data_IF_262629966041
#
_entry.id   IF_262629966041
#
_cell.length_a   1.000
_cell.length_b   1.000
_cell.length_c   1.000
_cell.angle_alpha   90.00
_cell.angle_beta   90.00
_cell.angle_gamma   90.00
#
_symmetry.space_group_name_H-M   'P 1'
#
loop_
_entity.id
_entity.type
_entity.pdbx_description
1 polymer ?
#
# COMPACT_ATOMS: atom_id res chain seq x y z
N UNK A 1 -9.61 -22.65 13.43
CA UNK A 1 -11.01 -21.78 13.79
C UNK A 1 -10.07 -20.91 14.01
N UNK A 2 -8.76 -20.49 14.40
CA UNK A 2 -8.24 -19.07 14.48
C UNK A 2 -8.47 -18.49 13.09
N UNK A 3 -7.70 -19.19 12.66
CA UNK A 3 -7.43 -18.62 10.23
C UNK A 3 -8.91 -18.21 10.18
N UNK A 4 -9.82 -18.91 10.82
CA UNK A 4 -11.36 -18.63 10.14
C UNK A 4 -11.67 -16.98 10.54
N UNK A 5 -11.46 -16.54 12.25
CA UNK A 5 -11.07 -15.57 12.09
C UNK A 5 -10.75 -14.34 11.40
N UNK A 6 -9.44 -14.41 11.06
CA UNK A 6 -8.13 -14.11 10.24
C UNK A 6 -9.30 -13.51 8.83
N UNK A 7 -9.83 -15.10 8.35
CA UNK A 7 -10.70 -14.96 6.75
C UNK A 7 -11.77 -14.09 6.83
N UNK A 8 -12.44 -13.78 8.44
CA UNK A 8 -13.36 -12.85 8.93
C UNK A 8 -13.04 -11.43 8.27
N UNK A 9 -12.22 -11.25 9.58
CA UNK A 9 -11.83 -9.59 10.08
C UNK A 9 -10.63 -9.08 8.61
N UNK A 10 -10.58 -9.66 7.72
CA UNK A 10 -9.53 -9.21 6.56
C UNK A 10 -10.76 -8.49 5.76
N UNK A 11 -11.24 -9.43 4.98
CA UNK A 11 -12.41 -8.49 4.31
C UNK A 11 -13.47 -7.42 5.08
N UNK A 12 -13.49 -7.49 6.45
CA UNK A 12 -14.81 -6.83 7.24
C UNK A 12 -13.46 -4.80 7.66
N UNK A 13 -12.35 -5.11 7.58
CA UNK A 13 -11.24 -4.41 7.34
C UNK A 13 -10.65 -3.37 6.42
N UNK A 14 -11.23 -4.13 5.35
CA UNK A 14 -10.90 -3.82 3.70
C UNK A 14 -12.44 -3.07 3.63
N UNK A 15 -13.57 -3.75 3.93
CA UNK A 15 -14.79 -2.80 3.14
C UNK A 15 -14.92 -1.53 4.20
N UNK A 16 -14.30 -1.90 5.47
CA UNK A 16 -14.49 -0.57 6.48
C UNK A 16 -13.65 0.57 6.06
N UNK A 17 -12.42 0.29 5.65
CA UNK A 17 -11.02 0.76 4.99
C UNK A 17 -12.13 1.93 4.04
N UNK A 18 -12.28 1.14 2.56
CA UNK A 18 -13.25 1.38 1.29
C UNK A 18 -14.15 2.78 1.75
N UNK A 19 -15.29 1.59 2.56
CA UNK A 19 -16.40 3.00 3.05
C UNK A 19 -16.25 3.96 3.60
N UNK A 20 -14.86 4.09 4.52
CA UNK A 20 -14.86 5.63 4.95
C UNK A 20 -13.91 6.41 4.36
N UNK A 21 -13.29 5.94 3.40
CA UNK A 21 -12.85 7.01 2.21
C UNK A 21 -14.19 7.40 1.23
N UNK A 22 -14.83 6.62 0.70
CA UNK A 22 -15.86 6.90 -0.10
C UNK A 22 -16.82 7.95 0.92
N UNK A 23 -17.04 8.09 2.30
CA UNK A 23 -17.82 9.03 2.79
C UNK A 23 -16.78 10.10 3.65
N UNK A 24 -15.73 10.04 3.46
CA UNK A 24 -14.82 11.16 3.91
C UNK A 24 -14.29 12.18 2.45
N UNK A 25 -13.55 11.41 1.83
CA UNK A 25 -12.84 12.41 1.04
C UNK A 25 -13.33 12.80 -0.71
N UNK A 26 -14.74 11.78 -0.87
CA UNK A 26 -15.59 12.48 -2.05
C UNK A 26 -14.69 11.97 -3.28
N UNK A 27 -13.38 11.93 -3.57
CA UNK A 27 -12.25 11.93 -4.28
C UNK A 27 -11.70 10.39 -4.56
N UNK A 28 -11.62 9.99 -5.29
CA UNK A 28 -10.79 8.03 -5.22
C UNK A 28 -9.28 8.01 -5.15
N UNK A 29 -8.35 9.55 -4.72
CA UNK A 29 -7.20 9.46 -5.08
C UNK A 29 -6.47 8.90 -4.48
N UNK A 30 -6.94 9.46 -2.75
CA UNK A 30 -5.29 9.39 -2.07
C UNK A 30 -5.41 8.29 -0.10
N UNK A 31 -5.58 6.90 -0.76
CA UNK A 31 -5.29 6.05 0.26
C UNK A 31 -3.82 6.09 0.60
N UNK A 32 -2.85 6.55 0.29
CA UNK A 32 -1.20 6.36 -0.01
C UNK A 32 -0.81 5.14 0.48
N UNK A 33 -2.18 4.01 -0.07
CA UNK A 33 -2.11 2.53 0.10
C UNK A 33 -1.47 2.24 -1.31
N UNK A 34 -0.72 1.00 -1.80
CA UNK A 34 -0.41 -0.33 -2.47
C UNK A 34 -1.86 -0.93 -2.62
N UNK A 35 -2.35 -0.82 -4.23
CA UNK A 35 -3.39 -1.15 -5.22
C UNK A 35 -3.46 -3.01 -4.82
N UNK A 36 -2.58 -3.35 -4.19
CA UNK A 36 -3.16 -4.82 -3.89
C UNK A 36 -3.56 -5.01 -2.36
N UNK A 37 -3.79 -3.86 -1.70
CA UNK A 37 -5.02 -4.00 -0.66
C UNK A 37 -5.49 -5.00 -0.68
N UNK A 38 -6.46 -4.97 -1.66
CA UNK A 38 -7.67 -6.04 -1.36
C UNK A 38 -7.45 -7.32 -0.92
N UNK A 39 -6.45 -7.68 -1.73
CA UNK A 39 -5.57 -9.22 -0.70
C UNK A 39 -4.60 -9.04 0.22
N UNK A 40 -4.14 -8.26 0.79
CA UNK A 40 -3.01 -7.94 1.72
C UNK A 40 -3.38 -8.04 2.67
N UNK A 41 -4.72 -6.91 3.08
CA UNK A 41 -5.38 -7.29 4.23
C UNK A 41 -6.15 -8.77 4.32
N UNK A 42 -6.30 -9.23 3.93
CA UNK A 42 -6.85 -9.97 4.07
C UNK A 42 -5.73 -11.70 4.60
N UNK A 43 -4.75 -11.18 3.65
CA UNK A 43 -3.58 -12.21 3.68
C UNK A 43 -2.74 -11.94 5.48
N UNK A 44 -2.78 -10.38 5.61
CA UNK A 44 -2.12 -9.84 7.12
C UNK A 44 -3.25 -10.95 8.54
N UNK A 45 -4.28 -10.46 8.01
CA UNK A 45 -5.04 -11.53 9.19
C UNK A 45 -4.80 -12.74 9.27
N UNK A 46 -5.00 -13.44 8.01
CA UNK A 46 -4.44 -15.30 7.86
C UNK A 46 -3.37 -15.38 8.78
N UNK A 47 -2.35 -14.54 8.49
CA UNK A 47 -1.22 -14.75 9.44
C UNK A 47 -1.23 -14.77 10.58
N UNK A 48 -2.01 -13.43 10.93
CA UNK A 48 -1.61 -13.08 12.24
C UNK A 48 -2.52 -13.93 13.40
N UNK A 49 -3.76 -14.67 13.07
CA UNK A 49 -4.59 -15.69 13.30
C UNK A 49 -4.25 -16.59 13.32
N UNK A 50 -3.13 -17.27 12.14
CA UNK A 50 -2.56 -18.14 12.40
C UNK A 50 -1.40 -18.35 13.30
N UNK A 51 -1.37 -17.22 13.49
CA UNK A 51 0.14 -17.43 14.37
C UNK A 51 -0.22 -17.15 15.67
N UNK A 52 -1.33 -16.50 16.33
CA UNK A 52 -2.16 -16.55 17.59
C UNK A 52 -3.26 -17.65 17.65
N UNK A 53 -3.00 -18.46 16.71
CA UNK A 53 -4.02 -19.40 17.38
C UNK A 53 -2.84 -20.79 17.48
N UNK A 54 -1.84 -20.96 16.80
CA UNK A 54 -0.15 -21.57 17.00
C UNK A 54 0.19 -21.31 17.99
N UNK A 55 0.24 -19.94 19.29
CA UNK A 55 0.13 -20.12 20.39
C UNK A 55 -0.43 -20.65 21.31
N UNK A 56 -1.80 -20.29 21.08
CA UNK A 56 -2.76 -20.45 21.94
C UNK A 56 -3.37 -22.12 22.05
N UNK A 57 -2.75 -22.70 21.01
CA UNK A 57 -2.95 -23.99 20.92
C UNK A 57 -1.43 -24.35 21.70
N UNK A 58 -0.59 -23.87 21.14
CA UNK A 58 0.98 -24.49 22.37
C UNK A 58 0.10 -24.32 24.17
N UNK A 59 -0.18 -23.12 24.43
CA UNK A 59 0.02 -22.78 25.45
C UNK A 59 -1.33 -24.03 26.25
N UNK A 60 -2.62 -23.90 25.64
CA UNK A 60 -3.63 -24.84 26.01
C UNK A 60 -2.99 -26.45 25.87
N UNK A 61 -1.60 -26.85 25.28
CA UNK A 61 -1.34 -27.93 25.88
C UNK A 61 -0.42 -28.23 26.81
N UNK A 62 -0.05 -26.90 26.82
CA UNK A 62 0.83 -26.88 28.25
C UNK A 62 -0.01 -26.61 29.81
N UNK A 63 -1.19 -25.96 29.67
CA UNK A 63 -1.87 -25.35 30.56
C UNK A 63 -3.62 -26.00 30.69
N UNK A 64 -3.60 -27.36 31.51
CA UNK A 64 -5.21 -27.90 31.69
C UNK A 64 -6.37 -27.11 31.93
N UNK A 65 -5.99 -25.72 32.20
CA UNK A 65 -6.93 -24.73 32.73
C UNK A 65 -7.44 -24.05 31.59
N UNK A 66 -6.85 -24.06 30.27
CA UNK A 66 -6.80 -23.08 29.20
C UNK A 66 -8.37 -23.21 28.49
N UNK A 67 -9.29 -22.51 28.80
CA UNK A 67 -10.98 -22.83 28.71
C UNK A 67 -10.60 -22.59 26.98
N UNK A 68 -11.85 -23.22 26.07
CA UNK A 68 -12.45 -22.37 25.04
C UNK A 68 -13.17 -21.65 25.05
N UNK A 69 -13.63 -20.77 26.01
CA UNK A 69 -13.93 -19.72 26.17
C UNK A 69 -12.77 -18.37 26.20
N UNK A 70 -11.85 -18.99 26.26
CA UNK A 70 -10.64 -17.50 27.12
C UNK A 70 -10.09 -17.39 25.45
N UNK A 71 -9.65 -18.52 24.49
CA UNK A 71 -9.43 -18.40 23.19
C UNK A 71 -10.25 -17.41 22.61
N UNK A 72 -11.92 -18.02 22.59
CA UNK A 72 -13.16 -17.37 22.20
C UNK A 72 -12.86 -15.69 22.16
N UNK A 73 -12.47 -15.38 23.56
CA UNK A 73 -12.58 -13.79 24.28
C UNK A 73 -11.22 -13.41 23.14
N UNK A 74 -10.17 -14.12 23.48
CA UNK A 74 -9.17 -13.33 22.79
C UNK A 74 -9.28 -12.93 21.14
N UNK A 75 -9.51 -14.02 20.50
CA UNK A 75 -9.44 -14.11 19.05
C UNK A 75 -10.58 -12.61 19.09
N UNK A 76 -11.92 -12.71 19.26
CA UNK A 76 -12.51 -11.91 19.22
C UNK A 76 -11.89 -10.68 19.74
N UNK A 77 -11.33 -10.34 20.41
CA UNK A 77 -10.68 -9.09 21.02
C UNK A 77 -10.07 -8.23 20.29
N UNK A 78 -8.97 -9.39 19.52
CA UNK A 78 -7.78 -9.21 18.51
C UNK A 78 -8.58 -8.46 17.48
N UNK A 79 -9.51 -9.19 16.82
CA UNK A 79 -10.13 -8.87 15.78
C UNK A 79 -11.23 -7.41 15.86
N UNK A 80 -11.86 -7.15 17.10
CA UNK A 80 -12.57 -6.08 17.07
C UNK A 80 -11.54 -5.04 17.53
N UNK A 81 -10.12 -4.98 18.03
CA UNK A 81 -8.81 -4.10 17.95
C UNK A 81 -8.77 -3.78 16.44
N UNK A 82 -8.57 -4.55 15.97
CA UNK A 82 -7.93 -4.48 14.07
C UNK A 82 -9.50 -3.76 13.65
N UNK A 83 -10.10 -3.93 13.72
CA UNK A 83 -11.70 -3.66 13.08
C UNK A 83 -11.90 -2.05 13.62
N UNK A 84 -11.57 -1.51 14.78
CA UNK A 84 -12.04 -0.49 15.40
C UNK A 84 -10.65 0.31 15.37
N UNK A 85 -9.87 0.17 15.36
CA UNK A 85 -8.37 0.75 14.97
C UNK A 85 -7.92 1.21 13.68
N UNK A 86 -8.99 0.36 12.58
CA UNK A 86 -9.52 1.04 11.39
C UNK A 86 -10.51 2.49 10.94
N UNK A 87 -10.51 2.64 11.96
CA UNK A 87 -11.80 4.02 12.09
C UNK A 87 -10.88 4.81 12.67
N UNK A 88 -10.02 5.63 11.55
CA UNK A 88 -9.54 6.62 12.24
C UNK A 88 -10.11 8.12 13.39
N UNK A 89 -11.08 7.84 13.22
CA UNK A 89 -11.94 8.63 14.29
C UNK A 89 -11.75 8.14 15.92
N UNK A 90 -11.49 6.73 16.02
CA UNK A 90 -11.22 6.01 17.75
C UNK A 90 -9.90 6.04 18.02
N UNK A 91 -9.91 6.85 19.72
CA UNK A 91 -8.53 6.94 19.92
C UNK A 91 -8.32 5.45 20.22
N UNK A 92 -6.90 4.86 20.25
CA UNK A 92 -6.76 3.78 19.97
C UNK A 92 -7.07 3.09 21.35
N UNK A 93 -6.44 4.00 23.05
CA UNK A 93 -6.99 3.27 23.92
C UNK A 93 -8.59 3.18 24.07
N UNK A 94 -9.67 3.85 23.22
CA UNK A 94 -10.70 3.74 23.37
C UNK A 94 -11.30 2.50 22.59
N UNK A 95 -10.60 1.84 21.12
CA UNK A 95 -10.77 1.15 20.58
C UNK A 95 -10.34 -0.81 21.67
N UNK A 96 -9.50 -0.55 22.29
CA UNK A 96 -9.03 -1.56 23.25
C UNK A 96 -10.14 -1.78 24.17
N UNK A 97 -10.76 -0.68 24.44
CA UNK A 97 -11.77 -0.87 26.12
C UNK A 97 -12.83 -1.20 25.07
N UNK A 98 -13.58 -1.04 23.91
CA UNK A 98 -14.65 -1.36 23.49
C UNK A 98 -14.55 -2.60 22.85
N UNK A 99 -13.66 -2.59 22.38
CA UNK A 99 -12.94 -4.63 21.71
C UNK A 99 -12.75 -5.18 23.01
N UNK A 100 -12.62 -4.79 24.03
CA UNK A 100 -12.58 -6.14 24.99
C UNK A 100 -13.92 -6.13 25.74
N UNK A 101 -15.25 -4.97 26.00
CA UNK A 101 -16.27 -5.53 26.75
C UNK A 101 -16.93 -6.11 25.27
N UNK A 102 -17.09 -5.65 24.12
CA UNK A 102 -17.80 -6.43 23.36
C UNK A 102 -17.08 -8.27 22.91
N UNK A 103 -15.66 -8.15 23.12
CA UNK A 103 -15.13 -9.53 23.11
C UNK A 103 -15.94 -10.31 24.69
N UNK A 104 -15.74 -9.92 25.33
CA UNK A 104 -16.28 -10.13 26.60
C UNK A 104 -17.88 -11.06 26.30
N UNK A 105 -18.58 -10.18 26.10
CA UNK A 105 -19.91 -10.03 25.71
C UNK A 105 -20.06 -11.07 24.59
N UNK A 106 -19.62 -11.23 23.26
CA UNK A 106 -19.89 -12.21 22.43
C UNK A 106 -18.80 -13.71 22.91
N UNK A 107 -17.85 -13.75 23.35
CA UNK A 107 -17.28 -14.68 23.95
C UNK A 107 -18.12 -16.17 24.05
N UNK A 108 -18.99 -15.88 24.98
CA UNK A 108 -20.12 -17.55 25.03
C UNK A 108 -21.00 -17.91 24.02
N UNK A 109 -20.98 -16.77 22.84
CA UNK A 109 -21.69 -17.11 21.84
C UNK A 109 -20.81 -17.91 20.71
N UNK A 110 -19.73 -17.09 20.71
CA UNK A 110 -18.58 -17.42 20.05
C UNK A 110 -17.77 -19.13 20.53
N UNK A 111 -18.01 -19.36 21.48
CA UNK A 111 -17.46 -20.48 22.40
C UNK A 111 -18.37 -21.79 21.95
N UNK A 112 -19.72 -21.54 21.33
CA UNK A 112 -20.79 -22.35 21.70
C UNK A 112 -21.06 -22.59 19.98
N UNK A 113 -20.82 -21.64 19.15
CA UNK A 113 -21.38 -21.52 17.70
C UNK A 113 -19.77 -22.23 16.61
N UNK A 114 -18.39 -21.36 17.41
CA UNK A 114 -17.61 -22.01 16.86
C UNK A 114 -16.90 -22.95 17.63
N UNK A 115 -16.34 -23.26 18.52
CA UNK A 115 -15.62 -24.15 19.06
C UNK A 115 -16.15 -25.27 19.97
N UNK A 116 -17.50 -25.16 20.14
CA UNK A 116 -17.68 -26.44 20.44
C UNK A 116 -18.82 -27.17 19.51
N UNK A 117 -19.85 -26.44 18.21
CA UNK A 117 -20.39 -27.03 17.39
C UNK A 117 -19.44 -27.04 16.28
N UNK A 118 -18.83 -25.97 15.84
CA UNK A 118 -17.73 -26.25 14.61
C UNK A 118 -18.63 -25.77 13.97
N UNK A 119 -20.45 -25.39 13.94
CA UNK A 119 -21.05 -25.43 13.03
C UNK A 119 -21.03 -24.34 12.10
N UNK A 120 -20.93 -23.67 12.63
CA UNK A 120 -20.75 -21.74 11.77
C UNK A 120 -19.82 -21.59 10.98
N UNK A 121 -18.74 -22.39 11.46
CA UNK A 121 -17.07 -21.93 10.84
C UNK A 121 -17.03 -23.42 9.14
N UNK A 122 -17.50 -24.41 9.68
CA UNK A 122 -17.68 -25.12 8.59
C UNK A 122 -18.51 -24.75 7.28
N UNK A 123 -19.59 -24.28 8.11
CA UNK A 123 -20.44 -23.25 6.75
C UNK A 123 -20.16 -22.36 6.20
N UNK A 124 -19.18 -21.42 7.20
CA UNK A 124 -18.49 -20.17 6.12
C UNK A 124 -17.74 -20.23 5.95
N UNK A 125 -16.41 -21.40 6.20
CA UNK A 125 -15.47 -21.47 5.77
C UNK A 125 -14.89 -21.13 4.48
N UNK A 126 -15.96 -22.37 3.33
CA UNK A 126 -15.95 -22.11 2.20
C UNK A 126 -16.41 -21.29 1.26
N UNK A 127 -16.95 -20.43 2.00
CA UNK A 127 -17.80 -18.91 1.49
C UNK A 127 -16.62 -17.99 1.47
N UNK A 128 -16.19 -17.61 3.14
CA UNK A 128 -15.02 -16.46 3.40
C UNK A 128 -13.63 -16.78 2.15
N UNK A 129 -13.25 -18.13 2.47
CA UNK A 129 -12.41 -18.33 1.68
C UNK A 129 -12.37 -18.38 0.17
N UNK A 130 -13.74 -18.64 -0.17
CA UNK A 130 -13.98 -18.40 -1.71
C UNK A 130 -14.05 -17.11 -2.26
N UNK A 131 -14.67 -16.14 -1.33
CA UNK A 131 -14.37 -14.43 -1.06
C UNK A 131 -12.73 -14.11 -1.26
N UNK A 132 -11.96 -14.56 -0.32
CA UNK A 132 -10.36 -14.07 -0.83
C UNK A 132 -9.76 -14.61 -1.58
N UNK A 133 -10.23 -15.76 -2.31
CA UNK A 133 -9.11 -16.31 -3.04
C UNK A 133 -10.21 -15.62 -4.29
N UNK A 134 -11.25 -15.05 -4.53
CA UNK A 134 -11.93 -14.43 -5.65
C UNK A 134 -11.19 -13.26 -5.71
N UNK A 135 -11.17 -12.37 -4.49
CA UNK A 135 -10.49 -10.97 -4.39
C UNK A 135 -9.02 -10.99 -4.92
N UNK A 136 -7.81 -12.12 -4.47
CA UNK A 136 -6.66 -12.34 -5.00
C UNK A 136 -6.29 -12.68 -6.18
N UNK A 137 -7.66 -13.48 -6.41
CA UNK A 137 -7.48 -13.73 -8.29
C UNK A 137 -8.20 -12.54 -9.43
N UNK A 138 -9.02 -11.69 -8.91
CA UNK A 138 -9.46 -10.81 -9.74
C UNK A 138 -8.41 -9.46 -9.08
N UNK A 139 -7.74 -9.20 -8.51
CA UNK A 139 -6.95 -7.65 -8.32
C UNK A 139 -5.91 -8.48 -9.11
N UNK A 140 -5.25 -9.77 -9.17
CA UNK A 140 -3.77 -9.97 -9.80
C UNK A 140 -4.59 -10.18 -11.61
N UNK A 141 -5.30 -11.11 -11.49
CA UNK A 141 -6.12 -11.57 -12.85
C UNK A 141 -6.45 -9.85 -13.28
N UNK A 142 -6.84 -9.20 -12.83
CA UNK A 142 -7.38 -7.96 -13.68
C UNK A 142 -6.02 -7.31 -14.47
N UNK A 143 -5.47 -6.72 -13.25
CA UNK A 143 -4.17 -6.05 -13.56
C UNK A 143 -3.13 -6.51 -14.64
N UNK A 144 -3.18 -7.99 -14.59
CA UNK A 144 -2.16 -8.37 -15.50
C UNK A 144 -2.65 -9.03 -16.98
N UNK A 145 -4.21 -9.44 -16.75
CA UNK A 145 -5.42 -9.29 -18.37
C UNK A 145 -5.07 -7.75 -19.04
N UNK A 146 -5.40 -6.38 -17.91
CA UNK A 146 -5.24 -4.91 -18.31
C UNK A 146 -3.96 -4.54 -19.20
N UNK A 147 -2.82 -5.44 -18.72
CA UNK A 147 -1.38 -5.00 -18.84
C UNK A 147 -1.42 -5.68 -20.55
N UNK A 148 -1.94 -6.56 -20.52
CA UNK A 148 -1.46 -7.64 -21.78
C UNK A 148 -2.69 -7.25 -22.82
N UNK A 149 -3.72 -6.86 -22.30
CA UNK A 149 -4.97 -6.02 -23.28
C UNK A 149 -4.31 -4.82 -24.00
N UNK A 150 -3.85 -4.07 -22.79
CA UNK A 150 -3.13 -2.36 -23.23
C UNK A 150 -1.84 -2.76 -24.19
N UNK A 151 -1.22 -3.65 -24.07
CA UNK A 151 0.19 -4.04 -24.80
C UNK A 151 -0.20 -4.62 -26.22
N UNK A 152 -1.16 -5.25 -25.91
CA UNK A 152 -1.78 -6.15 -27.33
C UNK A 152 -2.56 -5.08 -28.15
N UNK A 153 -2.82 -3.80 -27.69
CA UNK A 153 -3.59 -2.85 -28.73
C UNK A 153 -2.91 -1.71 -28.58
N UNK A 154 -1.33 -2.18 -28.32
CA UNK A 154 -0.70 -1.06 -28.70
C UNK A 154 -0.39 -0.98 -30.52
N UNK A 155 -0.33 0.46 -31.13
CA UNK A 155 -0.44 0.51 -32.45
C UNK A 155 1.67 -0.26 -32.61
N UNK A 156 1.45 -0.09 -34.24
CA UNK A 156 2.95 -1.02 -34.44
C UNK A 156 4.32 0.13 -34.32
N UNK A 157 5.09 -0.26 -33.66
CA UNK A 157 5.99 0.96 -33.31
C UNK A 157 6.84 1.26 -34.55
N UNK A 158 7.24 2.75 -35.11
CA UNK A 158 7.61 2.54 -36.31
C UNK A 158 9.44 2.26 -36.35
N UNK A 159 9.70 1.49 -37.17
CA UNK A 159 11.14 1.36 -37.39
C UNK A 159 11.98 2.38 -37.30
N UNK A 160 12.74 2.43 -36.58
CA UNK A 160 14.00 3.49 -36.14
C UNK A 160 13.92 4.35 -34.79
N UNK A 161 12.42 4.43 -34.28
CA UNK A 161 12.05 4.68 -33.15
C UNK A 161 12.94 3.99 -32.16
N UNK A 162 13.70 5.27 -31.02
CA UNK A 162 14.78 4.79 -29.90
C UNK A 162 13.70 4.34 -28.95
N UNK A 163 14.60 3.70 -27.76
CA UNK A 163 14.03 3.23 -26.68
C UNK A 163 14.21 4.58 -25.68
N UNK A 164 13.34 5.08 -25.28
CA UNK A 164 13.26 6.21 -23.90
C UNK A 164 13.43 5.57 -22.60
N UNK A 165 14.12 5.84 -22.06
CA UNK A 165 14.94 5.71 -20.44
C UNK A 165 15.18 7.11 -19.93
N UNK A 166 13.69 7.90 -18.79
CA UNK A 166 13.47 8.84 -18.31
C UNK A 166 13.66 8.22 -16.66
N UNK A 167 15.05 8.52 -16.18
CA UNK A 167 15.16 8.77 -14.78
C UNK A 167 15.28 10.17 -14.29
N UNK A 168 14.53 10.06 -12.79
CA UNK A 168 13.91 10.84 -11.90
C UNK A 168 14.55 10.74 -10.86
N UNK A 169 15.69 11.59 -10.25
CA UNK A 169 15.94 11.69 -8.55
C UNK A 169 15.63 12.87 -7.94
N UNK A 170 14.16 11.94 -7.33
CA UNK A 170 13.07 13.15 -5.97
C UNK A 170 14.39 13.66 -5.54
N UNK A 171 14.13 14.93 -4.85
CA UNK A 171 14.74 15.82 -3.98
C UNK A 171 16.04 15.82 -4.00
N UNK A 172 16.44 15.75 -5.34
CA UNK A 172 18.69 15.53 -5.29
C UNK A 172 18.38 17.61 -5.36
N UNK A 173 19.80 17.33 -5.28
CA UNK A 173 20.06 18.66 -5.08
C UNK A 173 21.41 18.61 -5.82
N UNK A 174 21.82 19.44 -7.19
CA UNK A 174 22.81 19.76 -8.30
C UNK A 174 24.39 19.93 -7.16
N UNK A 175 24.02 20.92 -5.86
CA UNK A 175 25.41 20.82 -5.02
C UNK A 175 25.82 19.73 -4.55
N UNK A 176 24.61 18.36 -4.36
CA UNK A 176 25.51 17.59 -4.01
C UNK A 176 25.80 15.95 -4.73
N UNK A 177 25.63 16.41 -6.12
CA UNK A 177 26.40 15.28 -7.46
C UNK A 177 27.98 16.31 -7.73
N UNK A 178 28.37 15.00 -7.66
CA UNK A 178 29.80 15.15 -8.39
C UNK A 178 30.25 15.38 -10.28
N UNK A 179 28.98 15.02 -10.27
CA UNK A 179 28.60 15.88 -11.93
C UNK A 179 28.57 16.90 -12.10
N UNK A 180 28.52 17.87 -10.76
CA UNK A 180 28.90 19.19 -10.76
C UNK A 180 29.26 19.83 -10.12
N UNK A 181 30.49 19.05 -9.65
CA UNK A 181 31.68 19.52 -8.95
C UNK A 181 31.55 19.29 -7.37
N UNK A 182 31.03 18.49 -6.67
CA UNK A 182 30.70 18.48 -5.20
C UNK A 182 31.73 16.93 -5.39
N UNK A 183 32.32 17.61 -4.03
CA UNK A 183 33.69 16.86 -3.62
C UNK A 183 33.73 15.35 -3.58
N UNK A 184 32.86 14.93 -3.14
CA UNK A 184 32.44 13.11 -3.16
C UNK A 184 32.03 12.88 -3.80
N UNK A 185 32.40 11.36 -4.73
CA UNK A 185 32.30 11.18 -5.64
C UNK A 185 31.01 10.07 -5.88
N UNK A 186 29.59 11.13 -5.93
CA UNK A 186 28.06 10.74 -5.53
C UNK A 186 27.11 10.14 -6.93
N UNK A 187 27.90 10.49 -7.91
CA UNK A 187 27.20 10.42 -9.42
C UNK A 187 28.24 10.09 -10.22
N UNK A 188 28.91 8.80 -10.28
CA UNK A 188 30.24 8.03 -10.87
C UNK A 188 29.20 7.89 -12.54
N UNK A 189 28.33 7.04 -12.58
CA UNK A 189 27.25 6.41 -13.88
C UNK A 189 26.87 7.94 -14.08
N UNK A 190 26.59 8.84 -13.86
CA UNK A 190 25.78 9.72 -14.35
C UNK A 190 27.02 10.75 -15.23
N UNK A 191 27.88 10.77 -14.34
CA UNK A 191 29.20 11.80 -15.16
C UNK A 191 29.73 10.46 -16.63
N UNK A 192 29.88 9.20 -16.17
CA UNK A 192 29.57 8.49 -17.34
C UNK A 192 28.86 8.66 -19.08
N UNK A 193 27.97 9.11 -18.10
CA UNK A 193 26.74 9.49 -19.05
C UNK A 193 26.76 10.22 -19.73
N UNK A 194 26.77 11.43 -19.16
CA UNK A 194 27.42 12.55 -19.75
C UNK A 194 28.17 12.64 -20.50
N UNK A 195 29.63 12.25 -20.47
CA UNK A 195 30.94 12.39 -21.36
C UNK A 195 29.83 11.74 -22.66
N UNK A 196 29.19 10.65 -22.98
CA UNK A 196 28.45 10.52 -24.23
C UNK A 196 26.75 11.46 -24.44
N UNK A 197 26.69 12.33 -23.90
CA UNK A 197 25.65 13.02 -24.31
C UNK A 197 25.57 14.63 -24.17
N UNK A 198 24.39 15.43 -23.46
CA UNK A 198 24.05 16.61 -23.45
C UNK A 198 24.38 16.51 -21.89
N UNK A 199 25.09 17.56 -21.07
CA UNK A 199 24.90 18.05 -19.80
C UNK A 199 24.45 19.62 -19.57
N UNK A 200 23.12 20.03 -19.05
CA UNK A 200 22.85 21.07 -19.02
C UNK A 200 23.49 21.62 -17.39
N UNK A 201 24.20 23.03 -17.56
CA UNK A 201 24.66 23.80 -16.46
C UNK A 201 23.29 23.79 -15.76
N UNK A 202 22.50 24.96 -16.50
CA UNK A 202 21.27 25.43 -15.62
C UNK A 202 20.09 24.70 -15.81
N UNK A 203 19.44 23.67 -15.32
CA UNK A 203 18.30 22.79 -15.24
C UNK A 203 17.45 23.37 -13.47
N UNK A 204 16.39 23.78 -14.16
CA UNK A 204 15.53 24.46 -13.15
C UNK A 204 14.38 23.15 -12.84
N UNK A 205 13.71 23.52 -11.51
CA UNK A 205 12.64 22.59 -11.58
C UNK A 205 11.39 23.67 -11.40
N UNK A 206 10.28 23.29 -12.10
CA UNK A 206 9.13 24.06 -12.31
C UNK A 206 8.72 24.26 -10.54
N UNK A 207 8.64 23.70 -9.88
CA UNK A 207 8.09 23.73 -8.36
C UNK A 207 9.18 23.52 -7.37
N UNK A 208 8.95 24.22 -6.37
CA UNK A 208 9.96 23.27 -5.07
C UNK A 208 9.43 22.45 -4.61
N UNK A 209 8.50 21.49 -4.71
CA UNK A 209 8.38 19.97 -4.24
C UNK A 209 7.87 19.43 -5.20
N UNK A 210 7.79 17.94 -5.25
CA UNK A 210 7.66 16.37 -5.84
C UNK A 210 6.55 16.71 -6.60
N UNK A 211 5.23 16.74 -5.89
CA UNK A 211 4.09 16.12 -6.87
C UNK A 211 3.77 17.81 -8.13
N UNK A 212 3.51 18.83 -7.54
CA UNK A 212 3.44 20.18 -9.25
C UNK A 212 4.97 19.59 -9.68
N UNK A 213 5.79 19.96 -9.68
CA UNK A 213 7.59 19.27 -9.98
C UNK A 213 7.10 18.26 -11.28
N UNK A 214 6.83 17.19 -10.73
CA UNK A 214 6.38 15.76 -11.81
C UNK A 214 5.77 16.11 -12.66
N UNK A 215 4.01 16.64 -12.07
CA UNK A 215 3.14 17.19 -12.56
C UNK A 215 3.30 17.86 -14.26
N UNK A 216 4.27 18.84 -14.01
CA UNK A 216 4.93 19.48 -14.91
C UNK A 216 5.92 19.09 -15.60
N UNK A 217 7.05 18.52 -15.26
CA UNK A 217 7.76 17.51 -16.01
C UNK A 217 6.89 16.44 -17.26
N UNK A 218 6.05 15.82 -16.75
CA UNK A 218 5.11 14.64 -17.30
C UNK A 218 4.15 15.21 -18.40
N UNK A 219 3.74 16.52 -18.00
CA UNK A 219 2.41 17.06 -18.93
C UNK A 219 3.10 18.36 -20.01
N UNK A 220 4.55 18.84 -19.56
CA UNK A 220 4.80 20.17 -20.23
C UNK A 220 4.32 21.20 -19.75
N UNK A 221 2.84 21.47 -18.54
CA UNK A 221 2.59 22.74 -18.27
C UNK A 221 3.09 23.11 -17.54
N UNK A 222 2.90 24.34 -17.34
CA UNK A 222 3.45 25.23 -15.45
C UNK A 222 2.74 24.69 -14.59
N UNK A 223 3.15 24.79 -13.10
CA UNK A 223 2.64 24.15 -12.21
C UNK A 223 0.99 25.10 -11.38
N UNK A 224 1.36 25.95 -11.96
CA UNK A 224 -0.09 27.16 -11.76
C UNK A 224 -0.82 26.72 -12.86
N UNK A 225 -1.02 26.19 -14.33
CA UNK A 225 -1.65 25.52 -15.08
C UNK A 225 -2.30 24.10 -13.99
N UNK A 226 -1.92 23.64 -13.66
CA UNK A 226 -2.50 22.63 -12.93
C UNK A 226 -2.64 22.37 -11.56
N UNK A 227 -3.85 21.41 -11.13
CA UNK A 227 -4.40 21.73 -9.94
C UNK A 227 -3.87 20.81 -9.03
N UNK A 228 -3.27 19.61 -9.51
CA UNK A 228 -2.00 19.02 -9.15
C UNK A 228 -1.30 19.66 -7.77
N UNK A 229 -1.57 19.40 -6.40
CA UNK A 229 -1.34 19.93 -5.32
C UNK A 229 -1.94 18.86 -4.10
N UNK A 230 -1.37 19.21 -2.45
CA UNK A 230 -2.30 18.72 -1.46
C UNK A 230 -3.23 18.20 -1.19
N UNK A 231 -3.42 16.91 -1.80
CA UNK A 231 -4.92 15.85 -1.44
C UNK A 231 -5.56 16.08 -2.66
N UNK A 232 -4.83 16.90 -3.82
CA UNK A 232 -5.05 17.13 -5.17
C UNK A 232 -4.14 15.91 -6.27
N UNK A 233 -5.23 15.16 -6.94
CA UNK A 233 -4.61 14.69 -8.25
C UNK A 233 -4.41 15.49 -9.03
N UNK A 234 -3.28 15.01 -10.17
CA UNK A 234 -3.39 15.35 -11.64
C UNK A 234 -4.54 15.44 -11.99
N UNK A 235 -5.28 16.48 -12.84
CA UNK A 235 -6.23 16.45 -13.93
C UNK A 235 -6.25 15.01 -15.10
N UNK A 236 -7.72 14.56 -15.19
CA UNK A 236 -7.70 13.58 -15.98
C UNK A 236 -7.56 13.93 -17.25
N UNK A 237 -7.71 15.45 -18.35
CA UNK A 237 -7.81 15.72 -19.42
C UNK A 237 -6.24 16.75 -19.31
N UNK A 238 -5.63 16.45 -18.71
CA UNK A 238 -3.81 16.65 -19.30
C UNK A 238 -3.21 15.74 -19.93
N UNK A 239 -2.88 15.78 -21.00
CA UNK A 239 -2.05 14.56 -21.27
C UNK A 239 -0.69 14.39 -20.84
N UNK A 240 -0.51 13.61 -20.47
CA UNK A 240 1.09 13.08 -20.11
C UNK A 240 1.61 12.77 -21.17
N UNK A 241 3.45 12.97 -21.06
CA UNK A 241 4.08 12.05 -21.87
C UNK A 241 3.94 10.68 -21.79
N UNK A 242 3.66 9.82 -21.23
CA UNK A 242 3.59 8.59 -20.89
C UNK A 242 2.33 8.22 -22.13
N UNK A 243 1.22 8.87 -21.86
CA UNK A 243 -0.07 8.64 -22.98
C UNK A 243 0.47 8.92 -24.33
N UNK A 244 0.99 10.21 -24.34
CA UNK A 244 2.34 10.43 -26.09
C UNK A 244 3.13 9.52 -26.05
N UNK A 245 3.86 8.61 -25.65
CA UNK A 245 4.10 7.89 -25.91
C UNK A 245 3.57 6.71 -26.42
N UNK A 246 2.68 6.31 -25.15
CA UNK A 246 1.86 4.93 -25.72
C UNK A 246 1.00 4.85 -26.91
N UNK A 247 0.46 6.21 -26.78
CA UNK A 247 -0.68 6.06 -28.25
C UNK A 247 0.37 6.48 -29.63
N UNK A 248 1.46 6.51 -29.47
CA UNK A 248 2.34 6.23 -30.75
C UNK A 248 3.42 4.32 -30.81
N UNK A 249 2.71 3.74 -30.24
CA UNK A 249 3.58 2.56 -29.85
C UNK A 249 4.37 2.10 -29.01
N UNK A 250 4.65 3.03 -27.92
CA UNK A 250 5.73 2.40 -26.89
C UNK A 250 5.11 1.51 -26.22
N UNK A 251 5.79 0.86 -25.33
CA UNK A 251 5.56 -0.01 -24.41
C UNK A 251 6.18 0.95 -22.76
N UNK A 252 5.54 1.51 -22.26
CA UNK A 252 5.45 2.35 -21.17
C UNK A 252 5.46 1.69 -19.68
N UNK A 253 6.48 1.44 -18.93
CA UNK A 253 6.64 1.30 -18.07
C UNK A 253 7.21 2.38 -16.77
N UNK A 254 6.51 2.08 -15.87
CA UNK A 254 6.79 3.42 -14.62
C UNK A 254 6.99 2.82 -13.11
N UNK A 255 8.06 3.23 -12.60
CA UNK A 255 8.71 2.30 -11.59
C UNK A 255 9.09 3.55 -10.30
N UNK A 256 8.32 3.45 -9.56
CA UNK A 256 8.42 5.05 -8.49
C UNK A 256 9.06 4.55 -7.22
N UNK A 257 9.79 5.38 -6.44
CA UNK A 257 9.92 5.05 -5.15
C UNK A 257 9.20 5.84 -3.97
N UNK A 258 8.67 7.39 -4.74
CA UNK A 258 8.17 8.18 -3.43
C UNK A 258 6.79 8.09 -4.03
N UNK A 259 6.31 6.93 -3.14
CA UNK A 259 4.79 6.68 -3.14
C UNK A 259 4.03 7.41 -2.53
N UNK A 260 4.61 8.65 -1.75
CA UNK A 260 3.81 9.60 -0.80
C UNK A 260 3.17 10.53 -2.27
N UNK A 261 3.99 11.25 -3.17
CA UNK A 261 3.61 12.37 -3.89
C UNK A 261 3.36 11.38 -5.47
N UNK A 262 4.35 10.66 -5.75
CA UNK A 262 3.92 9.89 -7.02
C UNK A 262 3.53 8.26 -7.35
N UNK A 263 2.44 8.32 -6.19
CA UNK A 263 1.90 7.03 -6.79
C UNK A 263 0.74 7.25 -7.96
N UNK A 264 0.24 6.43 -7.89
CA UNK A 264 -0.97 6.05 -9.06
C UNK A 264 -2.33 6.63 -8.69
N UNK A 265 -2.25 7.09 -6.82
CA UNK A 265 -2.99 8.08 -7.11
C UNK A 265 -2.94 9.52 -6.91
N UNK A 266 -1.83 10.05 -7.47
CA UNK A 266 -1.84 11.12 -7.64
C UNK A 266 -1.95 11.56 -9.15
N UNK A 267 -2.34 10.76 -10.07
CA UNK A 267 -2.31 10.90 -11.39
C UNK A 267 -1.54 10.44 -12.39
N UNK A 268 -0.10 10.50 -11.26
CA UNK A 268 1.04 10.39 -12.77
C UNK A 268 1.21 9.36 -13.49
N UNK A 269 0.87 7.95 -12.85
CA UNK A 269 0.17 6.69 -13.90
C UNK A 269 -0.08 6.67 -15.23
N UNK A 270 -0.65 7.75 -15.42
CA UNK A 270 -1.48 7.86 -16.58
C UNK A 270 -0.68 7.78 -17.82
N UNK A 271 -1.20 6.77 -18.93
CA UNK A 271 -0.31 6.89 -19.81
C UNK A 271 0.94 5.60 -19.65
N UNK A 272 1.21 4.73 -18.81
CA UNK A 272 1.80 3.64 -17.98
C UNK A 272 1.21 2.72 -18.19
N UNK A 273 1.76 1.67 -18.67
CA UNK A 273 0.92 0.38 -19.01
C UNK A 273 1.31 -0.82 -17.91
N UNK A 274 2.45 -0.50 -17.25
CA UNK A 274 2.46 -1.22 -16.60
C UNK A 274 3.44 -0.26 -15.22
N UNK A 275 2.67 0.10 -14.26
CA UNK A 275 3.13 1.02 -12.72
C UNK A 275 3.19 0.39 -11.97
N UNK A 276 4.56 0.06 -11.42
CA UNK A 276 4.77 0.16 -9.76
C UNK A 276 4.97 1.07 -9.02
N UNK A 277 4.65 0.92 -7.80
CA UNK A 277 4.37 2.28 -6.88
C UNK A 277 4.90 1.85 -5.44
N UNK A 278 4.49 0.53 -5.18
CA UNK A 278 4.45 -0.10 -3.96
C UNK A 278 5.11 -1.41 -3.79
N UNK A 279 6.26 -1.21 -3.40
CA UNK A 279 7.31 -2.63 -3.54
C UNK A 279 6.54 -3.58 -2.70
N UNK A 280 6.22 -4.54 -3.45
CA UNK A 280 5.25 -6.19 -2.52
C UNK A 280 6.65 -6.41 -1.67
N UNK A 281 6.17 -6.47 -0.23
CA UNK A 281 7.65 -6.88 0.83
C UNK A 281 6.85 -7.59 1.96
N UNK A 282 7.15 -8.44 2.84
CA UNK A 282 6.49 -8.68 4.27
C UNK A 282 6.56 -7.33 4.98
N UNK A 283 7.07 -6.44 5.16
CA UNK A 283 7.09 -5.22 5.64
C UNK A 283 5.69 -4.47 5.14
N UNK A 284 5.38 -4.37 3.78
CA UNK A 284 4.12 -4.02 3.02
C UNK A 284 2.79 -4.36 3.24
N UNK A 285 2.87 -6.01 3.28
CA UNK A 285 1.39 -7.02 3.82
C UNK A 285 1.45 -6.17 5.38
N UNK A 286 2.34 -6.02 6.40
CA UNK A 286 1.95 -5.64 7.63
C UNK A 286 1.86 -4.47 7.72
N UNK A 287 2.27 -3.20 7.15
CA UNK A 287 1.86 -1.63 7.15
C UNK A 287 0.73 -1.52 6.28
N UNK A 288 -0.21 -2.67 5.59
CA UNK A 288 -1.26 -2.80 4.75
C UNK A 288 -2.78 -3.10 5.68
N UNK A 289 -2.81 -3.31 7.14
CA UNK A 289 -3.79 -3.66 7.91
C UNK A 289 -3.08 -2.33 9.42
N UNK A 290 -4.80 -1.72 9.80
CA UNK A 290 -4.51 -0.62 10.57
C UNK A 290 -3.74 -1.25 11.86
N UNK A 291 -4.18 -2.39 12.03
CA UNK A 291 -3.44 -3.05 13.45
C UNK A 291 -2.08 -3.09 12.95
N UNK A 292 -1.47 -3.38 11.93
CA UNK A 292 -0.11 -3.45 11.58
C UNK A 292 0.75 -2.02 11.73
N UNK A 293 -0.01 -1.19 11.23
CA UNK A 293 0.38 0.55 10.87
C UNK A 293 0.56 1.12 12.49
N UNK A 294 -0.27 0.89 13.30
CA UNK A 294 -0.46 1.33 14.44
C UNK A 294 0.52 0.51 15.47
N UNK A 295 1.23 -0.68 15.01
CA UNK A 295 2.28 -1.79 15.45
C UNK A 295 3.48 -1.22 14.99
N UNK A 296 3.49 -1.10 14.01
CA UNK A 296 5.00 -0.57 13.29
C UNK A 296 5.16 0.80 13.93
N UNK A 297 4.26 2.31 13.71
CA UNK A 297 4.10 3.53 14.52
C UNK A 297 4.85 3.20 16.02
N UNK A 298 4.33 2.27 16.54
CA UNK A 298 4.82 2.18 17.92
C UNK A 298 6.21 1.63 18.21
N UNK A 299 6.49 0.67 17.61
CA UNK A 299 8.20 -0.29 17.27
C UNK A 299 8.92 1.11 17.23
N UNK A 300 8.73 1.53 16.13
CA UNK A 300 9.10 2.87 15.06
C UNK A 300 9.40 3.57 16.44
N UNK A 301 8.63 4.29 16.97
CA UNK A 301 8.84 5.36 18.41
C UNK A 301 9.62 4.54 19.17
N UNK A 302 9.54 3.36 19.80
CA UNK A 302 10.38 2.71 20.64
C UNK A 302 11.76 2.77 19.79
N UNK A 303 12.28 2.11 19.00
CA UNK A 303 13.22 2.23 18.27
C UNK A 303 14.23 3.61 18.10
N UNK A 304 13.52 4.25 17.98
CA UNK A 304 14.43 6.02 17.94
C UNK A 304 13.93 6.69 19.57
N UNK A 305 13.68 5.59 20.74
CA UNK A 305 13.85 6.04 21.86
C UNK A 305 15.32 5.31 22.44
N UNK A 306 15.91 4.75 21.63
CA UNK A 306 17.26 4.57 22.16
C UNK A 306 18.06 6.40 23.04
N UNK A 307 18.26 5.83 23.72
CA UNK A 307 19.00 7.22 24.56
C UNK A 307 20.12 7.89 23.52
N UNK A 308 20.20 8.89 23.33
CA UNK A 308 20.94 9.82 22.83
C UNK A 308 22.24 9.61 23.97
N UNK A 309 23.25 9.41 23.23
CA UNK A 309 24.62 9.43 24.38
C UNK A 309 25.00 10.66 23.87
N UNK A 310 24.88 11.61 25.00
CA UNK A 310 25.85 12.98 24.53
C UNK A 310 27.18 12.93 24.62
N UNK A 311 27.97 13.16 24.01
CA UNK A 311 29.22 13.87 23.53
C UNK A 311 29.18 13.66 22.16
#
# INVERSE_FOLDING_TARGET
MSVWFGLLTGPAELALVVAQKHLRDGTPGFFQMNRQIAWMIPLFHILLFGALGTLLGLLAGKWSRFSTRRAAFFLGFVSLVSLSLAIRSIHPIASVILACGLAYRAAPRVEADCFQSGRLVLKTFPVVAGVVMALFGLSIGLETWTEHRAMASLPPAKTGDPNVLFIVMDTVSAQHMSLYGYSRDTTPNLARLARKGVRFEHARSTAPWTLPSHASMFTGHWPHDLAAGYGKPLEPDVPTLAESLRDRGYATGGFIANTLYCSAETGLNRGFIHFDDHELSAASVLHSAAFGQVFLEKLGSLATRAPNFDS
#
